data_IF_996526582053
#
_entry.id   IF_996526582053
#
_cell.length_a   1.000
_cell.length_b   1.000
_cell.length_c   1.000
_cell.angle_alpha   90.00
_cell.angle_beta   90.00
_cell.angle_gamma   90.00
#
_symmetry.space_group_name_H-M   'P 1'
#
loop_
_entity.id
_entity.type
_entity.pdbx_description
1 polymer ?
#
# COMPACT_ATOMS: atom_id res chain seq x y z
N UNK A 1 -1.69 44.90 -8.86
CA UNK A 1 -2.29 43.78 -7.63
C UNK A 1 -1.99 42.53 -8.15
N UNK A 2 -1.29 42.29 -6.72
CA UNK A 2 -1.07 40.84 -6.54
C UNK A 2 -1.86 39.91 -6.19
N UNK A 3 -2.15 38.62 -6.85
CA UNK A 3 -2.55 37.31 -6.63
C UNK A 3 -1.82 36.57 -5.77
N UNK A 4 -2.67 36.11 -4.47
CA UNK A 4 -2.49 35.71 -3.10
C UNK A 4 -3.44 33.95 -3.55
N UNK A 5 -2.77 32.96 -3.82
CA UNK A 5 -3.43 31.54 -4.03
C UNK A 5 -3.79 30.58 -2.52
N UNK A 6 -4.55 30.35 -2.28
CA UNK A 6 -4.28 28.92 -1.16
C UNK A 6 -5.31 27.73 -1.50
N UNK A 7 -5.59 26.95 -0.64
CA UNK A 7 -6.85 25.98 -0.92
C UNK A 7 -7.65 25.70 0.53
N UNK A 8 -8.80 25.44 0.59
CA UNK A 8 -9.61 24.73 1.41
C UNK A 8 -8.64 23.88 2.08
N UNK A 9 -9.21 23.62 3.26
CA UNK A 9 -9.08 22.47 4.16
C UNK A 9 -8.53 21.25 3.24
N UNK A 10 -7.39 20.73 2.90
CA UNK A 10 -7.18 19.96 2.21
C UNK A 10 -6.03 18.88 3.01
N UNK A 11 -7.11 17.42 2.89
CA UNK A 11 -6.05 16.69 3.22
C UNK A 11 -6.22 15.48 2.00
N UNK A 12 -4.89 15.19 1.37
CA UNK A 12 -4.89 14.29 -0.05
C UNK A 12 -5.35 13.31 0.39
N UNK A 13 -5.32 12.25 1.58
CA UNK A 13 -6.58 11.12 2.02
C UNK A 13 -7.75 11.33 2.01
N UNK A 14 -8.56 12.10 1.74
CA UNK A 14 -9.77 12.49 2.08
C UNK A 14 -10.37 12.96 0.68
N UNK A 15 -9.64 14.24 0.05
CA UNK A 15 -9.86 15.52 -0.50
C UNK A 15 -9.36 15.29 -2.18
N UNK A 16 -9.27 15.60 -3.33
CA UNK A 16 -8.73 15.87 -4.70
C UNK A 16 -9.05 17.15 -4.70
N UNK A 17 -8.30 17.85 -5.38
CA UNK A 17 -8.65 19.23 -5.87
C UNK A 17 -9.78 19.60 -6.61
N UNK A 18 -10.54 20.13 -6.37
CA UNK A 18 -11.58 20.53 -7.49
C UNK A 18 -10.95 21.66 -8.37
N UNK A 19 -11.33 21.60 -10.24
CA UNK A 19 -11.39 22.50 -11.19
C UNK A 19 -11.78 23.73 -10.72
N UNK A 20 -12.63 24.24 -9.53
CA UNK A 20 -12.88 25.60 -9.72
C UNK A 20 -12.27 26.44 -8.01
N UNK A 21 -12.31 27.45 -8.32
CA UNK A 21 -11.78 28.45 -7.18
C UNK A 21 -12.74 29.54 -6.95
N UNK A 22 -12.86 30.41 -5.49
CA UNK A 22 -13.43 30.92 -5.46
C UNK A 22 -12.29 32.52 -5.41
N UNK A 23 -12.38 33.69 -6.14
CA UNK A 23 -11.74 34.82 -5.47
C UNK A 23 -12.62 35.96 -5.04
N UNK A 24 -11.79 36.74 -3.82
CA UNK A 24 -12.12 37.41 -3.40
C UNK A 24 -10.97 38.51 -3.56
N UNK A 25 -11.70 39.99 -3.44
CA UNK A 25 -10.74 41.02 -4.07
C UNK A 25 -10.72 41.59 -2.58
N UNK A 26 -9.49 41.98 -2.27
CA UNK A 26 -8.97 43.10 -1.50
C UNK A 26 -8.26 44.18 -2.02
N UNK A 27 -8.09 45.91 -1.48
CA UNK A 27 -7.54 46.70 -1.81
C UNK A 27 -6.09 46.18 -2.65
N UNK A 28 -5.33 45.67 -2.08
CA UNK A 28 -3.92 45.34 -2.38
C UNK A 28 -3.91 43.69 -3.14
N UNK A 29 -4.74 43.04 -3.47
CA UNK A 29 -4.31 41.61 -3.60
C UNK A 29 -5.86 40.92 -4.03
N UNK A 30 -5.89 40.34 -4.85
CA UNK A 30 -6.75 38.99 -5.02
C UNK A 30 -6.35 37.91 -3.70
N UNK A 31 -7.60 37.45 -3.29
CA UNK A 31 -7.24 35.96 -2.57
C UNK A 31 -7.97 35.15 -3.90
N UNK A 32 -7.37 34.06 -3.80
CA UNK A 32 -7.83 32.93 -4.90
C UNK A 32 -7.86 31.75 -4.03
N UNK A 33 -8.81 30.65 -3.53
CA UNK A 33 -9.04 29.67 -2.78
C UNK A 33 -9.74 28.99 -3.93
N UNK A 34 -8.97 28.08 -4.02
CA UNK A 34 -9.36 26.33 -4.78
C UNK A 34 -10.19 25.61 -3.77
N UNK A 35 -11.35 25.11 -4.42
CA UNK A 35 -12.44 24.51 -3.58
C UNK A 35 -11.55 22.86 -3.70
N UNK A 36 -12.35 22.24 -2.93
CA UNK A 36 -11.89 20.39 -2.53
C UNK A 36 -13.40 19.82 -2.95
N UNK A 37 -12.92 18.55 -3.83
CA UNK A 37 -13.70 17.56 -3.68
C UNK A 37 -13.64 16.21 -2.96
N UNK A 38 -14.63 16.27 -1.97
CA UNK A 38 -13.90 14.54 -1.46
C UNK A 38 -14.32 12.93 -2.38
N UNK A 39 -12.73 12.61 -1.74
CA UNK A 39 -13.04 11.37 -2.66
C UNK A 39 -14.45 10.19 -2.31
N UNK A 40 -14.52 9.85 -3.74
CA UNK A 40 -15.85 8.71 -3.10
C UNK A 40 -14.99 7.47 -1.77
N UNK A 41 -15.79 6.75 -1.55
CA UNK A 41 -15.89 6.23 -0.39
C UNK A 41 -15.32 4.61 -1.07
N UNK A 42 -15.83 4.40 -2.60
CA UNK A 42 -15.93 3.23 -3.05
C UNK A 42 -14.28 3.09 -3.48
N UNK A 43 -13.92 4.80 -3.86
CA UNK A 43 -12.44 4.91 -4.66
C UNK A 43 -11.23 4.94 -3.44
N UNK A 44 -11.53 4.98 -2.89
CA UNK A 44 -10.60 5.12 -1.10
C UNK A 44 -10.84 3.52 -1.08
N UNK A 45 -11.78 2.43 -1.04
CA UNK A 45 -11.53 1.35 -0.61
C UNK A 45 -10.78 0.71 -1.97
N UNK A 46 -10.78 1.01 -3.07
CA UNK A 46 -10.27 0.36 -4.03
C UNK A 46 -8.58 1.11 -3.58
N UNK A 47 -8.38 1.92 -3.62
CA UNK A 47 -6.95 2.53 -3.52
C UNK A 47 -6.44 1.91 -2.05
N UNK A 48 -7.23 1.13 -1.15
CA UNK A 48 -6.29 0.93 -0.07
C UNK A 48 -6.52 -0.65 -0.48
N UNK A 49 -6.90 -1.51 -1.21
CA UNK A 49 -7.54 -2.99 -1.45
C UNK A 49 -6.20 -2.55 -2.79
N UNK A 50 -5.69 -1.96 -3.42
CA UNK A 50 -4.63 -1.90 -4.66
C UNK A 50 -3.42 -1.64 -3.54
N UNK A 51 -3.20 -0.71 -2.39
CA UNK A 51 -2.09 -0.94 -1.50
C UNK A 51 -1.63 -2.04 -0.60
N UNK A 52 -2.93 -2.70 -0.24
CA UNK A 52 -2.49 -4.32 0.35
C UNK A 52 -2.18 -4.83 -0.71
N UNK A 53 -2.51 -5.34 -1.33
CA UNK A 53 -1.99 -6.41 -2.05
C UNK A 53 -0.32 -6.00 -2.91
N UNK A 54 -0.28 -4.46 -3.02
CA UNK A 54 1.32 -3.95 -3.43
C UNK A 54 2.17 -4.78 -2.32
N UNK A 55 1.70 -4.42 -0.96
CA UNK A 55 2.38 -5.14 0.52
C UNK A 55 2.37 -6.44 0.37
N UNK A 56 1.53 -7.28 -0.05
CA UNK A 56 1.37 -8.85 0.38
C UNK A 56 2.38 -9.08 -1.10
N UNK A 57 2.58 -8.82 -2.08
CA UNK A 57 3.35 -8.68 -3.56
C UNK A 57 4.85 -8.81 -3.39
N UNK A 58 5.32 -7.36 -2.25
CA UNK A 58 6.65 -7.20 -2.09
C UNK A 58 6.83 -8.41 -1.07
N UNK A 59 6.11 -8.48 -0.06
CA UNK A 59 6.18 -8.98 0.80
C UNK A 59 6.20 -10.33 0.88
N UNK A 60 6.22 -11.52 -0.91
CA UNK A 60 6.30 -12.85 -0.91
C UNK A 60 7.33 -12.70 -1.41
N UNK A 61 8.14 -12.10 -2.30
CA UNK A 61 9.39 -12.17 -2.84
C UNK A 61 10.40 -13.14 -1.82
N UNK A 62 10.49 -12.78 -1.29
CA UNK A 62 11.64 -13.79 0.45
C UNK A 62 11.10 -14.84 0.57
N UNK A 63 10.10 -15.40 0.76
CA UNK A 63 9.58 -16.51 1.25
C UNK A 63 9.29 -17.59 0.43
N UNK A 64 9.50 -17.19 -1.37
CA UNK A 64 9.50 -17.55 -2.63
C UNK A 64 10.72 -17.99 -2.72
N UNK A 65 11.74 -17.39 -2.40
CA UNK A 65 13.04 -17.00 -2.76
C UNK A 65 13.98 -18.69 -1.72
N UNK A 66 13.27 -18.31 -0.45
CA UNK A 66 13.66 -19.32 0.43
C UNK A 66 13.22 -20.63 0.29
N UNK A 67 11.73 -20.79 -0.19
CA UNK A 67 11.33 -21.87 -0.24
C UNK A 67 11.57 -22.86 -1.44
N UNK A 68 11.69 -21.81 -2.30
CA UNK A 68 12.79 -22.38 -4.13
C UNK A 68 14.13 -23.15 -3.92
N UNK A 69 14.73 -22.41 -3.12
CA UNK A 69 16.33 -22.52 -2.71
C UNK A 69 16.47 -23.83 -1.86
N UNK A 70 15.18 -24.44 -0.61
CA UNK A 70 15.16 -25.64 -0.11
C UNK A 70 14.67 -26.49 -1.07
N UNK A 71 13.39 -25.99 -1.58
CA UNK A 71 13.22 -27.43 -2.78
C UNK A 71 14.38 -27.85 -3.84
N UNK A 72 15.37 -26.65 -4.42
CA UNK A 72 16.28 -27.32 -5.22
C UNK A 72 16.99 -28.17 -4.36
N UNK A 73 17.37 -27.42 -3.17
CA UNK A 73 18.99 -28.55 -2.55
C UNK A 73 17.80 -29.73 -2.03
N UNK A 74 16.89 -30.18 -1.60
CA UNK A 74 16.20 -31.41 -2.14
C UNK A 74 16.32 -32.37 -3.16
N UNK A 75 15.89 -31.45 -4.15
CA UNK A 75 15.92 -32.31 -5.83
C UNK A 75 17.03 -32.66 -6.22
N UNK A 76 18.67 -32.08 -5.87
CA UNK A 76 19.47 -32.51 -6.41
C UNK A 76 20.61 -32.99 -4.81
N UNK A 77 19.95 -32.84 -4.08
CA UNK A 77 19.98 -34.35 -2.89
C UNK A 77 21.58 -33.29 -2.25
N UNK A 78 21.36 -32.26 -2.32
CA UNK A 78 22.18 -31.28 -1.77
C UNK A 78 22.11 -30.65 -0.25
N UNK A 79 23.00 -30.89 0.87
CA UNK A 79 22.81 -30.47 1.80
C UNK A 79 21.67 -29.27 1.99
N UNK A 80 20.42 -29.07 2.67
CA UNK A 80 19.71 -27.89 2.79
C UNK A 80 20.07 -27.12 3.67
N UNK A 81 19.68 -25.89 3.82
CA UNK A 81 19.87 -24.50 4.27
C UNK A 81 19.14 -24.43 5.60
N UNK A 82 17.90 -25.13 5.46
CA UNK A 82 16.58 -25.52 6.46
C UNK A 82 16.37 -26.30 6.50
N UNK A 83 15.79 -26.96 7.55
CA UNK A 83 15.19 -27.97 8.49
C UNK A 83 13.67 -28.13 7.71
N UNK A 84 13.17 -29.66 7.74
CA UNK A 84 12.03 -29.33 7.36
C UNK A 84 10.75 -28.13 8.44
N UNK A 85 11.13 -28.36 9.08
CA UNK A 85 10.74 -27.53 10.26
C UNK A 85 10.47 -26.09 10.13
N UNK A 86 11.38 -25.84 9.92
CA UNK A 86 11.70 -24.03 9.56
C UNK A 86 11.34 -23.96 8.03
N UNK A 87 11.54 -24.84 6.89
CA UNK A 87 10.59 -24.66 5.28
C UNK A 87 9.03 -24.62 5.53
N UNK A 88 8.63 -24.98 6.61
CA UNK A 88 7.46 -25.47 7.16
C UNK A 88 6.79 -24.13 7.55
N UNK A 89 7.25 -23.82 8.37
CA UNK A 89 7.12 -22.55 9.12
C UNK A 89 7.24 -21.06 7.98
N UNK A 90 8.23 -21.24 6.99
CA UNK A 90 8.28 -20.27 6.00
C UNK A 90 7.00 -20.52 5.23
N UNK A 91 6.66 -21.59 4.60
CA UNK A 91 5.41 -22.21 3.68
C UNK A 91 4.03 -21.51 4.26
N UNK A 92 3.83 -21.88 5.52
CA UNK A 92 3.10 -21.12 6.28
C UNK A 92 2.58 -19.78 6.29
N UNK A 93 4.10 -18.99 6.46
CA UNK A 93 3.91 -17.36 6.35
C UNK A 93 2.99 -17.06 4.98
N UNK A 94 3.95 -17.76 4.09
CA UNK A 94 3.76 -17.54 2.58
C UNK A 94 1.88 -17.93 1.91
N UNK A 95 1.35 -18.76 2.47
CA UNK A 95 0.11 -18.98 2.63
C UNK A 95 -0.42 -17.75 3.54
N UNK A 96 -0.21 -17.36 4.79
CA UNK A 96 -0.91 -15.92 5.46
C UNK A 96 -0.78 -14.67 4.54
N UNK A 97 0.41 -14.52 3.87
CA UNK A 97 0.58 -13.81 2.58
C UNK A 97 -0.60 -13.65 1.53
N UNK A 98 -0.88 -14.84 0.92
CA UNK A 98 -2.17 -14.76 0.24
C UNK A 98 -3.44 -14.95 0.77
N UNK A 99 -3.23 -15.15 1.89
CA UNK A 99 -4.50 -14.97 2.36
C UNK A 99 -5.09 -13.42 3.40
N UNK A 100 -4.10 -12.83 2.99
CA UNK A 100 -4.19 -11.38 3.45
C UNK A 100 -5.54 -10.45 3.35
N UNK A 101 -5.38 -10.76 1.76
CA UNK A 101 -6.84 -9.81 1.37
C UNK A 101 -7.80 -9.98 1.93
N UNK A 102 -8.35 -10.92 2.09
CA UNK A 102 -9.52 -11.78 2.46
C UNK A 102 -9.80 -11.77 4.69
N UNK A 103 -8.46 -12.13 4.62
CA UNK A 103 -8.90 -12.07 6.47
C UNK A 103 -8.92 -10.86 7.04
N UNK A 104 -7.33 -9.69 6.08
CA UNK A 104 -7.42 -8.88 6.83
C UNK A 104 -6.29 -8.49 8.09
N UNK A 105 -5.43 -9.90 8.33
CA UNK A 105 -4.69 -10.32 9.42
C UNK A 105 -3.36 -10.54 8.52
N UNK A 106 -2.40 -9.80 8.58
CA UNK A 106 -0.58 -9.83 8.27
C UNK A 106 -0.18 -11.01 9.20
N UNK A 107 0.53 -11.83 8.53
CA UNK A 107 1.08 -13.15 9.23
C UNK A 107 2.59 -12.88 9.93
N UNK A 108 2.49 -13.37 10.98
CA UNK A 108 3.50 -13.10 11.35
C UNK A 108 4.70 -14.02 10.88
N UNK A 109 6.18 -13.42 10.79
CA UNK A 109 7.06 -13.58 9.88
C UNK A 109 7.72 -15.03 10.76
N UNK A 110 8.37 -16.03 10.56
CA UNK A 110 9.52 -16.80 10.97
C UNK A 110 10.78 -16.26 11.21
N UNK A 111 11.26 -16.64 12.54
CA UNK A 111 12.79 -16.01 12.97
C UNK A 111 13.38 -16.77 12.71
#
# INVERSE_FOLDING_TARGET
MKIIETVQVFDSATHRQAATFTETKHDDFILRVWDVELIPPDDLAVEAAAKRRSERDTAMAEPLAILSRHQNQRDFDIPTTLTDEQAMKWALYLQGLRDYPETGVWPKKPE
#
